data_IF_482458336216
#
_entry.id   IF_482458336216
#
_cell.length_a   1.000
_cell.length_b   1.000
_cell.length_c   1.000
_cell.angle_alpha   90.00
_cell.angle_beta   90.00
_cell.angle_gamma   90.00
#
_symmetry.space_group_name_H-M   'P 1'
#
loop_
_entity.id
_entity.type
_entity.pdbx_description
1 polymer ?
#
# COMPACT_ATOMS: atom_id res chain seq x y z
N UNK A 1 -20.19 -14.83 2.86
CA UNK A 1 -20.11 -14.21 4.55
C UNK A 1 -19.03 -13.44 3.81
N UNK A 2 -19.29 -12.34 3.65
CA UNK A 2 -18.24 -10.95 3.35
C UNK A 2 -17.72 -10.37 4.64
N UNK A 3 -16.84 -11.02 5.37
CA UNK A 3 -16.15 -9.89 6.04
C UNK A 3 -15.95 -8.87 5.80
N UNK A 4 -16.42 -7.40 6.53
CA UNK A 4 -16.13 -6.54 6.10
C UNK A 4 -14.70 -5.85 6.66
N UNK A 5 -13.61 -5.68 5.97
CA UNK A 5 -12.85 -5.47 6.05
C UNK A 5 -12.14 -4.56 6.67
N UNK A 6 -12.13 -3.41 7.53
CA UNK A 6 -11.42 -2.48 8.10
C UNK A 6 -10.50 -2.34 7.05
N UNK A 7 -10.31 -0.88 6.53
CA UNK A 7 -8.95 -0.59 5.74
C UNK A 7 -8.04 0.56 6.19
N UNK A 8 -7.03 0.61 6.34
CA UNK A 8 -5.59 1.55 7.10
C UNK A 8 -5.27 1.85 5.03
N UNK A 9 -5.25 3.28 5.07
CA UNK A 9 -4.91 4.28 4.23
C UNK A 9 -3.43 5.10 4.76
N UNK A 10 -2.42 4.59 3.68
CA UNK A 10 -1.12 5.43 4.06
C UNK A 10 -0.85 6.05 2.95
N UNK A 11 -0.91 7.31 2.88
CA UNK A 11 -1.04 8.32 1.72
C UNK A 11 0.45 8.47 1.78
N UNK A 12 0.82 9.15 0.62
CA UNK A 12 2.11 9.62 0.34
C UNK A 12 3.63 9.06 0.73
N UNK A 13 3.65 7.74 0.68
CA UNK A 13 4.49 6.56 1.11
C UNK A 13 5.28 6.75 -0.10
N UNK A 14 7.09 7.25 0.40
CA UNK A 14 7.76 7.46 -0.52
C UNK A 14 9.02 6.14 -0.64
N UNK A 15 8.90 6.02 -1.90
CA UNK A 15 9.40 4.33 -2.64
C UNK A 15 10.74 4.93 -3.27
N UNK A 16 11.74 4.71 -2.61
CA UNK A 16 13.37 4.55 -3.26
C UNK A 16 13.20 3.97 -4.19
N UNK A 17 13.98 4.78 -5.32
CA UNK A 17 14.21 3.90 -6.71
C UNK A 17 16.15 3.57 -6.75
N UNK A 18 16.37 2.86 -7.47
CA UNK A 18 17.61 2.38 -7.74
C UNK A 18 18.61 3.73 -8.44
N UNK A 19 17.62 4.64 -8.98
CA UNK A 19 18.49 5.94 -9.38
C UNK A 19 18.04 7.25 -8.89
N UNK A 20 17.76 6.92 -7.51
CA UNK A 20 17.92 7.93 -6.17
C UNK A 20 16.13 9.31 -6.25
N UNK A 21 15.35 8.77 -7.42
CA UNK A 21 14.24 9.03 -7.85
C UNK A 21 13.52 8.67 -6.87
N UNK A 22 12.32 9.50 -5.31
CA UNK A 22 11.60 8.89 -4.65
C UNK A 22 10.06 9.19 -5.60
N UNK A 23 9.49 8.03 -5.86
CA UNK A 23 8.29 8.12 -6.17
C UNK A 23 7.36 7.78 -4.65
N UNK A 24 6.45 7.92 -5.53
CA UNK A 24 5.13 8.77 -4.21
C UNK A 24 4.00 7.36 -4.56
N UNK A 25 3.48 6.60 -3.28
CA UNK A 25 2.18 6.14 -3.62
C UNK A 25 1.26 5.98 -2.21
N UNK A 26 0.11 5.44 -2.68
CA UNK A 26 -1.09 5.29 -1.49
C UNK A 26 -1.17 4.02 -1.27
N UNK A 27 -0.97 3.52 -0.23
CA UNK A 27 -1.15 1.87 0.28
C UNK A 27 -2.04 1.73 1.05
N UNK A 28 -3.18 1.26 0.38
CA UNK A 28 -4.64 0.57 0.68
C UNK A 28 -4.35 -1.09 1.69
N UNK A 29 -4.60 -1.25 2.38
CA UNK A 29 -4.33 -2.27 3.67
C UNK A 29 -5.41 -2.89 4.48
N UNK A 30 -5.61 -4.10 4.63
CA UNK A 30 -6.31 -4.38 5.92
C UNK A 30 -5.80 -3.88 7.40
N UNK A 31 -6.46 -3.05 8.45
CA UNK A 31 -6.15 -2.58 9.69
C UNK A 31 -5.57 -4.21 10.45
N UNK A 32 -5.91 -5.31 9.99
CA UNK A 32 -5.45 -6.23 10.95
C UNK A 32 -3.61 -6.28 10.85
N UNK A 33 -3.35 -7.18 11.90
CA UNK A 33 -1.52 -8.01 11.39
C UNK A 33 -1.38 -8.64 10.39
N UNK A 34 -0.23 -9.42 9.94
CA UNK A 34 0.35 -9.50 8.77
C UNK A 34 0.78 -9.52 7.50
N UNK A 35 1.40 -10.44 6.79
CA UNK A 35 1.34 -10.34 5.40
C UNK A 35 0.18 -10.64 4.74
N UNK A 36 -0.26 -9.99 3.59
CA UNK A 36 -1.15 -9.66 2.83
C UNK A 36 -0.65 -9.82 1.16
N UNK A 37 -1.33 -10.68 -0.02
CA UNK A 37 -0.88 -10.21 -1.06
C UNK A 37 -1.22 -8.71 -1.55
N UNK A 38 -0.06 -8.32 -2.37
CA UNK A 38 -0.22 -6.90 -2.94
C UNK A 38 -0.80 -7.03 -4.13
N UNK A 39 -1.12 -6.07 -4.53
CA UNK A 39 -1.96 -5.75 -5.74
C UNK A 39 -0.89 -4.18 -6.41
N UNK A 40 -0.41 -3.84 -6.97
CA UNK A 40 0.39 -2.53 -7.89
C UNK A 40 0.00 -2.30 -8.96
N UNK A 41 -0.91 -0.88 -8.87
CA UNK A 41 -1.16 -0.02 -10.07
C UNK A 41 -0.20 0.68 -10.39
N UNK A 42 0.43 1.17 -11.36
CA UNK A 42 1.37 2.08 -11.60
C UNK A 42 1.07 3.05 -12.81
N UNK A 43 0.78 4.49 -12.46
CA UNK A 43 0.47 5.29 -14.20
C UNK A 43 1.89 5.47 -14.73
#
# INVERSE_FOLDING_TARGET
MSEQLTLTVDRNVPVPMRDGTRLYADVYRPAGPGPYPALLQRT
#
